data_IF_961810844920
#
_entry.id   IF_961810844920
#
_cell.length_a   1.000
_cell.length_b   1.000
_cell.length_c   1.000
_cell.angle_alpha   90.00
_cell.angle_beta   90.00
_cell.angle_gamma   90.00
#
_symmetry.space_group_name_H-M   'P 1'
#
loop_
_entity.id
_entity.type
_entity.pdbx_description
1 polymer ?
#
# COMPACT_ATOMS: atom_id res chain seq x y z
N UNK A 1 3.03 2.59 -14.88
CA UNK A 1 3.84 1.64 -13.50
C UNK A 1 3.99 0.04 -14.10
N UNK A 2 4.99 -0.27 -14.25
CA UNK A 2 5.29 -1.82 -14.43
C UNK A 2 4.02 -2.41 -13.29
N UNK A 3 3.48 -3.43 -13.50
CA UNK A 3 2.56 -4.36 -13.10
C UNK A 3 3.79 -5.91 -12.36
N UNK A 4 4.08 -5.10 -10.77
CA UNK A 4 5.25 -5.80 -10.71
C UNK A 4 4.40 -7.57 -10.01
N UNK A 5 5.03 -8.32 -10.06
CA UNK A 5 4.24 -9.72 -10.05
C UNK A 5 4.61 -10.04 -8.32
N UNK A 6 3.42 -10.83 -8.01
CA UNK A 6 3.46 -11.39 -6.80
C UNK A 6 4.64 -11.95 -6.21
N UNK A 7 5.25 -12.77 -6.49
CA UNK A 7 6.65 -13.63 -6.12
C UNK A 7 7.75 -11.89 -6.01
N UNK A 8 7.66 -10.72 -6.89
CA UNK A 8 8.70 -9.93 -6.59
C UNK A 8 8.12 -9.09 -5.37
N UNK A 9 6.99 -9.08 -5.33
CA UNK A 9 6.39 -8.51 -3.69
C UNK A 9 6.88 -9.00 -2.92
N UNK A 10 6.45 -10.51 -2.87
CA UNK A 10 7.16 -10.81 -1.43
C UNK A 10 8.42 -10.74 -0.80
N UNK A 11 9.37 -10.35 -2.22
CA UNK A 11 10.60 -10.67 -1.47
C UNK A 11 11.20 -9.29 -1.06
N UNK A 12 10.11 -8.18 -1.11
CA UNK A 12 10.37 -6.82 -0.54
C UNK A 12 10.23 -6.54 1.18
N UNK A 13 11.58 -5.78 1.95
CA UNK A 13 11.15 -6.22 2.86
C UNK A 13 10.09 -5.35 3.57
N UNK A 14 9.74 -5.21 4.73
CA UNK A 14 8.53 -4.19 5.25
C UNK A 14 8.61 -2.80 4.81
N UNK A 15 9.97 -2.13 5.03
CA UNK A 15 9.72 -0.75 5.13
C UNK A 15 9.28 -0.64 3.20
N UNK A 16 10.29 -1.40 2.28
CA UNK A 16 9.82 -1.00 0.80
C UNK A 16 8.73 -1.66 0.68
N UNK A 17 7.88 -2.17 0.85
CA UNK A 17 6.55 -2.33 0.78
C UNK A 17 5.50 -1.24 1.46
N UNK A 18 6.13 -0.35 2.43
CA UNK A 18 5.42 0.45 2.93
C UNK A 18 5.73 1.81 1.88
N UNK A 19 6.77 1.90 1.27
CA UNK A 19 7.94 3.67 0.81
C UNK A 19 6.30 3.22 -0.89
N UNK A 20 6.48 1.64 -1.27
CA UNK A 20 6.15 1.19 -2.80
C UNK A 20 4.62 1.75 -2.34
N UNK A 21 3.88 1.59 -1.22
CA UNK A 21 2.35 1.82 -1.20
C UNK A 21 1.94 3.09 -1.32
N UNK A 22 3.40 4.00 -0.67
CA UNK A 22 2.88 5.41 -0.75
C UNK A 22 2.99 5.92 -1.64
N UNK A 23 4.25 5.11 -2.80
CA UNK A 23 4.61 5.73 -4.32
C UNK A 23 2.64 5.66 -5.19
N UNK A 24 2.25 4.04 -5.04
CA UNK A 24 1.36 3.77 -5.68
C UNK A 24 -0.12 4.40 -5.41
N UNK A 25 -0.38 5.36 -4.04
CA UNK A 25 -1.08 5.71 -3.75
C UNK A 25 -1.11 7.15 -4.10
N UNK A 26 -0.21 7.85 -5.03
CA UNK A 26 0.09 8.84 -4.93
C UNK A 26 0.00 9.20 -6.70
N UNK A 27 -0.21 8.09 -7.30
CA UNK A 27 -0.19 7.78 -8.64
C UNK A 27 -2.00 7.74 -8.59
N UNK A 28 -2.58 6.98 -7.67
CA UNK A 28 -4.32 6.53 -7.72
C UNK A 28 -4.59 7.95 -7.15
N UNK A 29 -4.41 8.73 -6.56
CA UNK A 29 -4.75 10.26 -6.12
C UNK A 29 -4.36 11.30 -7.54
N UNK A 30 -3.70 11.27 -8.47
CA UNK A 30 -3.62 12.10 -9.83
C UNK A 30 -4.44 11.50 -10.51
N UNK A 31 -5.03 10.30 -10.64
CA UNK A 31 -5.80 9.44 -11.61
C UNK A 31 -7.19 9.65 -11.04
N UNK A 32 -7.50 9.91 -9.33
CA UNK A 32 -8.37 10.16 -9.14
C UNK A 32 -8.85 11.98 -9.15
N UNK A 33 -8.29 12.52 -9.12
CA UNK A 33 -7.98 14.43 -9.03
C UNK A 33 -8.84 14.31 -10.90
N UNK A 34 -8.35 13.59 -11.76
CA UNK A 34 -8.85 13.61 -13.58
C UNK A 34 -10.02 13.23 -13.59
N UNK A 35 -10.32 11.86 -12.23
CA UNK A 35 -11.93 11.78 -12.98
C UNK A 35 -12.58 12.81 -12.22
N UNK A 36 -12.19 13.00 -10.67
CA UNK A 36 -12.84 14.25 -10.37
C UNK A 36 -13.37 15.65 -11.04
N UNK A 37 -12.39 16.07 -11.73
CA UNK A 37 -12.51 17.00 -13.14
C UNK A 37 -13.40 16.91 -14.14
N UNK A 38 -14.12 15.48 -14.39
CA UNK A 38 -14.69 15.05 -15.85
C UNK A 38 -13.50 14.51 -16.88
N UNK A 39 -12.34 14.89 -16.59
CA UNK A 39 -11.17 14.45 -17.82
C UNK A 39 -10.88 13.04 -17.72
N UNK A 40 -10.97 12.71 -18.72
CA UNK A 40 -10.31 11.26 -19.10
C UNK A 40 -9.26 11.29 -18.82
N UNK A 41 -8.48 10.33 -17.89
CA UNK A 41 -7.26 9.65 -17.01
C UNK A 41 -6.79 9.45 -18.11
N UNK A 42 -5.35 9.68 -17.92
CA UNK A 42 -4.57 9.14 -19.21
C UNK A 42 -3.97 7.84 -19.36
N UNK A 43 -4.85 6.79 -18.73
CA UNK A 43 -5.06 5.17 -18.54
C UNK A 43 -6.00 4.92 -17.53
N UNK A 44 -7.08 4.70 -18.13
CA UNK A 44 -8.24 4.17 -16.81
C UNK A 44 -7.83 2.78 -16.69
N UNK A 45 -7.14 2.51 -17.63
CA UNK A 45 -7.08 0.63 -16.74
C UNK A 45 -5.96 0.36 -15.83
N UNK A 46 -5.05 1.98 -15.88
CA UNK A 46 -4.17 1.85 -14.84
C UNK A 46 -4.59 2.31 -13.24
N UNK A 47 -5.87 2.97 -13.30
CA UNK A 47 -6.48 2.85 -11.79
C UNK A 47 -7.00 1.58 -11.23
N UNK A 48 -7.81 0.66 -11.54
CA UNK A 48 -8.08 -0.65 -11.68
C UNK A 48 -6.77 -1.23 -11.07
N UNK A 49 -5.03 -1.51 -11.73
CA UNK A 49 -4.52 -1.98 -11.81
C UNK A 49 -3.78 -1.62 -10.34
N UNK A 50 -3.12 -0.13 -10.42
CA UNK A 50 -3.14 0.44 -9.01
C UNK A 50 -3.69 0.12 -7.88
N UNK A 51 -5.01 0.21 -7.70
CA UNK A 51 -6.28 -0.58 -6.60
C UNK A 51 -5.63 -1.73 -6.55
N UNK A 52 -5.41 -2.89 -7.41
CA UNK A 52 -5.08 -4.05 -6.99
C UNK A 52 -3.99 -4.72 -6.78
N UNK A 53 -2.92 -3.74 -6.78
CA UNK A 53 -1.66 -3.78 -6.31
C UNK A 53 -1.60 -3.43 -5.01
N UNK A 54 -2.09 -2.29 -4.64
CA UNK A 54 -2.28 -2.10 -3.14
C UNK A 54 -2.70 -2.71 -2.05
N UNK A 55 -3.78 -3.63 -2.95
CA UNK A 55 -4.49 -4.73 -1.83
C UNK A 55 -3.66 -5.87 -1.98
N UNK A 56 -2.64 -5.74 -3.22
CA UNK A 56 -1.70 -7.05 -2.69
C UNK A 56 -0.70 -6.61 -1.51
N UNK A 57 -0.29 -5.68 -1.73
CA UNK A 57 0.78 -4.93 -0.70
C UNK A 57 0.39 -5.08 0.67
N UNK A 58 -0.80 -4.41 0.46
CA UNK A 58 -1.39 -4.80 2.31
C UNK A 58 -1.57 -6.35 2.26
N UNK A 59 -1.98 -7.27 1.79
CA UNK A 59 -2.46 -8.35 1.96
C UNK A 59 -0.62 -8.81 2.70
N UNK A 60 0.81 -9.00 1.79
CA UNK A 60 1.68 -8.58 1.72
C UNK A 60 2.48 -8.31 3.58
N UNK A 61 1.70 -7.07 3.79
CA UNK A 61 2.51 -6.40 4.91
C UNK A 61 1.33 -7.44 5.80
N UNK A 62 0.41 -7.59 5.71
CA UNK A 62 -0.74 -8.31 7.05
C UNK A 62 -0.53 -9.43 7.22
N UNK A 63 0.34 -10.54 6.13
CA UNK A 63 1.10 -11.87 6.27
C UNK A 63 2.41 -11.79 6.97
N UNK A 64 2.97 -10.84 7.14
CA UNK A 64 4.36 -10.17 7.74
C UNK A 64 3.61 -10.23 9.08
N UNK A 65 3.05 -9.57 9.42
CA UNK A 65 2.62 -8.63 10.54
C UNK A 65 2.15 -9.73 11.16
N UNK A 66 1.29 -10.73 10.80
CA UNK A 66 0.69 -12.25 11.35
C UNK A 66 1.62 -12.86 11.07
N UNK A 67 2.80 -13.43 10.64
CA UNK A 67 3.86 -14.36 11.39
C UNK A 67 4.50 -13.63 12.39
N UNK A 68 4.26 -12.32 12.88
CA UNK A 68 5.09 -11.72 13.70
C UNK A 68 4.45 -11.53 15.34
N UNK A 69 2.89 -12.17 15.31
CA UNK A 69 2.02 -11.77 15.91
C UNK A 69 2.36 -12.55 17.92
N UNK A 70 3.68 -12.64 17.65
CA UNK A 70 4.19 -12.56 19.42
C UNK A 70 4.53 -11.87 19.93
N UNK A 71 5.09 -10.94 19.46
CA UNK A 71 5.66 -9.22 19.61
C UNK A 71 5.02 -8.24 19.84
N UNK A 72 3.50 -8.54 19.36
CA UNK A 72 2.92 -6.53 19.49
C UNK A 72 1.78 -6.70 20.64
N UNK A 73 2.05 -7.58 21.49
CA UNK A 73 1.15 -7.15 23.22
C UNK A 73 2.04 -5.71 23.88
N UNK A 74 3.34 -5.53 23.16
CA UNK A 74 3.80 -4.90 24.18
C UNK A 74 3.45 -3.24 23.91
N UNK A 75 3.32 -2.93 22.66
CA UNK A 75 3.80 -1.74 21.81
C UNK A 75 2.34 -0.90 22.53
N UNK A 76 0.99 -1.39 22.42
CA UNK A 76 0.15 -0.63 22.57
C UNK A 76 -0.04 -0.06 24.36
N UNK A 77 1.06 -0.17 25.29
CA UNK A 77 0.40 0.19 26.51
C UNK A 77 1.45 2.22 26.46
N UNK A 78 2.07 2.26 25.79
CA UNK A 78 2.70 3.79 25.44
C UNK A 78 2.03 5.03 25.05
N UNK A 79 0.89 5.01 24.07
CA UNK A 79 0.08 6.63 23.92
C UNK A 79 -0.74 6.96 24.43
N UNK A 80 -0.64 6.96 25.65
CA UNK A 80 -1.44 7.97 26.57
C UNK A 80 -0.44 8.70 27.59
N UNK A 81 0.37 8.62 27.37
CA UNK A 81 1.13 9.93 28.28
C UNK A 81 1.81 10.78 27.11
N UNK A 82 1.47 11.74 27.01
CA UNK A 82 2.05 13.03 26.76
C UNK A 82 1.10 14.09 27.32
N UNK A 83 1.22 15.26 27.91
CA UNK A 83 0.61 15.98 28.92
C UNK A 83 -0.13 16.94 28.14
#
# INVERSE_FOLDING_TARGET
MKNLKNKELAQLSTGELSSKLGEVRKEIMKDNAQVAMRTIPKNPGLLRTNKKMVARILGLLNKKISGTKKDKKSISGMKHKEE
#
